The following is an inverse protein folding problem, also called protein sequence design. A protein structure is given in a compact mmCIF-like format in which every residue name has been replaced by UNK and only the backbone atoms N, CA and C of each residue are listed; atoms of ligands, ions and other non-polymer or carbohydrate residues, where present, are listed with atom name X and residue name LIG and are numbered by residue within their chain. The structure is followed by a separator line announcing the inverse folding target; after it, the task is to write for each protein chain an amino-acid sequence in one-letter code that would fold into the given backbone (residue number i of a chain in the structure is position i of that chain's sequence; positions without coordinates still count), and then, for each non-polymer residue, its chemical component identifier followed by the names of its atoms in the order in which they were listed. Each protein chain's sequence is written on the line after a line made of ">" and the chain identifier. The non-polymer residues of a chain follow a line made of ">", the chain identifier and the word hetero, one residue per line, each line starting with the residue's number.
data_IF_540754402089
#
_entry.id   IF_540754402089
#
_cell.length_a   1.000
_cell.length_b   1.000
_cell.length_c   1.000
_cell.angle_alpha   90.00
_cell.angle_beta   90.00
_cell.angle_gamma   90.00
#
_symmetry.space_group_name_H-M   'P 1'
#
loop_
_entity.id
_entity.type
_entity.pdbx_description
1 polymer ?
#
# COMPACT_ATOMS: atom_id res chain seq x y z
N UNK A 1 -6.60 0.28 12.37
CA UNK A 1 -5.36 -0.89 12.35
C UNK A 1 -5.22 -1.15 11.23
N UNK A 2 -3.74 -1.27 11.06
CA UNK A 2 -3.31 -1.02 9.45
C UNK A 2 -3.67 -2.87 8.84
N UNK A 3 -4.02 -3.06 8.07
CA UNK A 3 -4.54 -4.10 7.06
C UNK A 3 -3.13 -5.16 6.87
N UNK A 4 -2.72 -6.41 7.24
CA UNK A 4 -1.63 -7.30 6.79
C UNK A 4 -2.03 -8.45 5.98
N UNK A 5 -0.86 -8.76 4.96
CA UNK A 5 -0.96 -9.47 3.77
C UNK A 5 -0.61 -10.75 4.68
N UNK A 6 -1.45 -12.17 4.58
CA UNK A 6 -2.52 -12.23 3.10
C UNK A 6 -3.88 -12.15 3.72
N UNK A 7 -4.47 -10.85 3.18
CA UNK A 7 -5.88 -10.75 3.21
C UNK A 7 -6.74 -11.12 2.19
N UNK A 8 -7.89 -11.02 2.22
CA UNK A 8 -8.42 -11.46 0.66
C UNK A 8 -8.93 -10.01 0.05
N UNK A 9 -7.79 -9.91 -0.73
CA UNK A 9 -7.39 -8.66 -1.77
C UNK A 9 -8.71 -8.46 -3.02
N UNK A 10 -9.04 -7.54 -3.15
CA UNK A 10 -10.27 -7.38 -4.23
C UNK A 10 -9.47 -7.47 -5.34
N UNK A 11 -10.46 -8.20 -6.53
CA UNK A 11 -10.27 -7.95 -7.61
C UNK A 11 -9.55 -6.55 -8.33
N UNK A 12 -8.35 -6.88 -8.88
CA UNK A 12 -7.61 -5.80 -9.57
C UNK A 12 -8.42 -5.21 -11.24
N UNK A 13 -8.98 -4.19 -11.38
CA UNK A 13 -9.39 -3.60 -12.34
C UNK A 13 -8.72 -3.81 -13.72
N UNK A 14 -8.82 -3.86 -14.79
CA UNK A 14 -7.26 -4.48 -16.00
C UNK A 14 -6.86 -2.70 -15.93
N UNK A 15 -7.42 -1.20 -15.91
CA UNK A 15 -6.52 -0.41 -15.62
C UNK A 15 -6.82 0.19 -14.38
N UNK A 16 -5.89 -0.08 -12.95
CA UNK A 16 -5.79 0.22 -11.44
C UNK A 16 -5.62 1.62 -11.57
N UNK A 17 -4.77 1.80 -12.75
CA UNK A 17 -3.95 3.57 -12.43
C UNK A 17 -5.03 4.51 -12.72
N UNK A 18 -5.91 3.56 -13.67
CA UNK A 18 -6.79 4.93 -14.19
C UNK A 18 -7.78 4.79 -13.38
N UNK A 19 -8.51 3.59 -12.99
CA UNK A 19 -9.43 3.34 -12.04
C UNK A 19 -10.02 3.53 -11.01
N UNK A 20 -8.51 3.32 -9.96
CA UNK A 20 -8.33 3.69 -8.76
C UNK A 20 -7.30 5.24 -8.54
N UNK A 21 -6.83 5.54 -9.70
CA UNK A 21 -5.91 6.82 -9.39
C UNK A 21 -4.38 6.34 -9.05
N UNK A 22 -4.54 5.20 -8.84
CA UNK A 22 -3.49 4.54 -8.10
C UNK A 22 -2.14 4.87 -8.09
N UNK A 23 -0.99 5.61 -7.29
CA UNK A 23 0.03 5.70 -7.76
C UNK A 23 1.16 6.69 -6.62
N UNK A 24 2.03 6.05 -6.92
CA UNK A 24 3.23 6.62 -5.87
C UNK A 24 3.16 8.02 -5.48
N UNK A 25 3.16 8.70 -4.21
CA UNK A 25 3.21 10.41 -3.86
C UNK A 25 4.79 10.07 -3.13
N UNK A 26 5.07 9.72 -2.76
CA UNK A 26 6.77 9.29 -1.69
C UNK A 26 7.89 8.16 -2.56
N UNK A 27 9.16 8.66 -2.13
CA UNK A 27 9.95 7.84 -2.54
C UNK A 27 10.39 7.16 -1.67
N UNK A 28 10.72 5.84 -1.79
CA UNK A 28 10.73 4.37 -0.62
C UNK A 28 12.00 5.19 0.61
N UNK A 29 11.29 4.94 1.78
CA UNK A 29 11.99 4.92 2.94
C UNK A 29 12.42 4.09 3.58
N UNK A 30 13.80 3.79 3.54
CA UNK A 30 13.83 2.37 4.16
C UNK A 30 14.90 2.59 5.38
N UNK A 31 13.93 1.74 6.50
CA UNK A 31 14.07 1.90 7.86
C UNK A 31 15.22 0.43 8.57
N UNK A 32 16.58 0.57 9.01
CA UNK A 32 17.24 -0.10 8.92
C UNK A 32 17.65 -0.24 10.80
N UNK A 33 16.80 -0.60 11.83
CA UNK A 33 16.71 -0.33 12.82
C UNK A 33 17.97 -1.17 13.36
N UNK A 34 18.96 -1.06 15.15
CA UNK A 34 20.03 -1.95 15.34
C UNK A 34 19.23 -2.66 15.91
N UNK A 35 17.85 -2.81 16.34
CA UNK A 35 17.07 -4.39 16.39
C UNK A 35 16.24 -4.25 15.99
N UNK A 36 15.71 -5.77 14.82
CA UNK A 36 14.75 -5.62 14.22
C UNK A 36 14.71 -5.82 12.61
N UNK A 37 13.88 -6.28 12.07
CA UNK A 37 13.91 -6.30 10.63
C UNK A 37 14.08 -4.98 9.78
N UNK A 38 14.92 -4.88 8.90
CA UNK A 38 14.85 -4.03 7.97
C UNK A 38 13.28 -3.85 7.10
N UNK A 39 13.14 -2.93 7.14
CA UNK A 39 11.67 -2.27 6.63
C UNK A 39 11.73 -0.91 5.46
N UNK A 40 11.22 -1.26 4.47
CA UNK A 40 10.90 -0.06 3.34
C UNK A 40 9.22 0.14 3.62
N UNK A 41 9.34 1.51 3.31
CA UNK A 41 8.24 2.27 3.54
C UNK A 41 7.87 2.71 2.11
N UNK A 42 6.48 3.19 1.37
CA UNK A 42 6.27 3.54 0.26
C UNK A 42 4.99 4.37 0.72
N UNK A 43 4.77 5.54 0.50
CA UNK A 43 3.42 6.39 0.49
C UNK A 43 2.74 6.38 -0.91
N UNK A 44 1.49 5.93 -0.91
CA UNK A 44 0.75 6.06 -2.28
C UNK A 44 -0.56 6.24 -1.55
N UNK A 45 -1.00 7.08 -3.37
CA UNK A 45 -2.15 7.58 -3.06
C UNK A 45 -3.34 7.16 -3.94
N UNK A 46 -4.48 6.80 -3.49
CA UNK A 46 -5.15 5.59 -3.87
C UNK A 46 -6.76 6.24 -4.07
N UNK A 47 -7.53 6.29 -5.01
CA UNK A 47 -9.12 6.34 -4.75
C UNK A 47 -9.78 5.71 -4.24
N UNK A 48 -10.60 5.99 -2.63
CA UNK A 48 -11.10 4.69 -2.13
C UNK A 48 -11.87 5.53 -1.43
N UNK A 49 -13.38 4.52 -1.40
CA UNK A 49 -14.36 5.14 -0.18
C UNK A 49 -14.39 5.43 1.06
N UNK A 50 -13.22 4.35 1.69
CA UNK A 50 -13.26 4.73 3.12
C UNK A 50 -11.29 4.07 3.26
N UNK A 51 -11.14 4.22 4.66
CA UNK A 51 -9.96 3.55 5.02
C UNK A 51 -9.36 2.28 4.51
N UNK A 52 -9.84 1.59 4.87
CA UNK A 52 -10.00 0.29 4.40
C UNK A 52 -10.15 -0.35 3.15
N UNK A 53 -10.72 0.30 2.55
CA UNK A 53 -10.87 0.17 1.41
C UNK A 53 -9.48 0.28 0.68
N UNK A 54 -9.05 1.68 1.00
CA UNK A 54 -7.90 2.39 0.15
C UNK A 54 -6.48 1.06 0.62
N UNK A 55 -6.58 0.67 2.18
CA UNK A 55 -5.42 0.29 2.04
C UNK A 55 -5.55 -1.33 1.83
N UNK A 56 -6.91 -2.14 1.34
CA UNK A 56 -6.99 -3.22 0.51
C UNK A 56 -6.56 -2.99 -1.20
N UNK A 57 -7.10 -1.75 -1.27
CA UNK A 57 -6.74 -1.49 -2.68
C UNK A 57 -5.18 -1.44 -3.53
N UNK A 58 -4.86 -0.69 -2.53
CA UNK A 58 -3.38 -0.61 -2.40
C UNK A 58 -2.36 -1.60 -2.37
N UNK A 59 -2.64 -2.94 -1.32
CA UNK A 59 -2.13 -4.26 -1.30
C UNK A 59 -2.44 -4.84 -2.92
N UNK A 60 -3.72 -4.91 -3.15
CA UNK A 60 -4.04 -5.40 -4.16
C UNK A 60 -3.59 -4.85 -5.81
N UNK A 61 -3.12 -3.47 -5.84
CA UNK A 61 -2.48 -3.05 -7.19
C UNK A 61 -1.24 -3.25 -6.91
N UNK A 62 -0.14 -3.40 -5.93
CA UNK A 62 1.15 -3.54 -5.80
C UNK A 62 1.48 -5.10 -6.04
N UNK A 63 0.74 -5.83 -5.52
CA UNK A 63 0.52 -7.20 -6.04
C UNK A 63 0.53 -7.61 -7.24
N UNK A 64 -0.77 -6.65 -7.86
CA UNK A 64 -0.46 -7.19 -9.60
C UNK A 64 0.56 -6.38 -10.14
N UNK A 65 0.49 -5.11 -10.06
CA UNK A 65 1.83 -4.13 -10.68
C UNK A 65 2.96 -4.37 -10.64
N UNK A 66 3.73 -5.08 -9.70
CA UNK A 66 4.69 -5.29 -9.59
C UNK A 66 5.66 -6.72 -8.69
N UNK A 67 4.59 -7.29 -8.79
CA UNK A 67 5.56 -8.46 -8.98
C UNK A 67 5.74 -9.08 -7.15
N UNK A 68 5.51 -7.60 -6.21
CA UNK A 68 6.29 -7.55 -5.19
C UNK A 68 5.80 -8.74 -4.26
N UNK A 69 6.95 -9.42 -3.72
CA UNK A 69 6.82 -10.25 -2.50
C UNK A 69 6.05 -9.58 -1.38
N UNK A 70 4.76 -9.11 -1.33
CA UNK A 70 3.96 -8.42 -0.23
C UNK A 70 4.16 -9.20 1.31
N UNK A 71 5.06 -10.76 1.07
CA UNK A 71 5.11 -11.23 2.65
C UNK A 71 4.78 -10.33 4.03
N UNK A 72 4.70 -10.21 4.77
CA UNK A 72 4.74 -9.85 5.70
C UNK A 72 4.13 -7.87 5.62
N UNK A 73 3.66 -7.80 4.46
CA UNK A 73 3.32 -6.36 4.06
C UNK A 73 2.22 -5.61 4.94
N UNK A 74 2.32 -4.35 5.37
CA UNK A 74 1.23 -3.75 6.23
C UNK A 74 0.85 -2.19 5.31
N UNK A 75 -0.30 -2.00 5.24
CA UNK A 75 -0.80 -0.97 4.33
C UNK A 75 -1.76 -0.51 5.67
N UNK A 76 -1.37 0.71 5.27
CA UNK A 76 -2.26 1.49 6.56
C UNK A 76 -2.25 3.12 5.80
N UNK A 77 -3.83 3.58 6.03
CA UNK A 77 -4.57 4.49 5.29
C UNK A 77 -4.13 5.92 6.65
N UNK A 78 -3.05 6.08 5.89
CA UNK A 78 -2.85 7.87 6.92
C UNK A 78 -3.28 9.12 7.19
N UNK A 79 -4.17 9.13 5.73
CA UNK A 79 -4.97 10.41 5.59
C UNK A 79 -5.71 11.12 4.31
N UNK A 80 -7.21 10.88 4.74
CA UNK A 80 -7.81 11.83 3.54
C UNK A 80 -7.27 12.75 2.72
N UNK A 81 -6.89 13.04 1.69
CA UNK A 81 -5.95 13.68 0.99
C UNK A 81 -7.24 14.62 0.05
N UNK A 82 -8.21 13.90 -0.48
CA UNK A 82 -9.15 14.68 -0.68
C UNK A 82 -11.04 13.82 -1.16
N UNK A 83 -11.95 14.52 -1.70
CA UNK A 83 -12.79 13.38 -1.95
C UNK A 83 -12.50 12.01 -2.42
N UNK A 84 -12.97 11.47 -1.50
CA UNK A 84 -12.68 9.74 -2.21
C UNK A 84 -11.26 9.34 -2.32
N UNK A 85 -10.07 10.06 -1.98
CA UNK A 85 -8.87 10.17 -2.22
C UNK A 85 -8.06 9.88 -0.24
N UNK A 86 -7.52 9.00 -0.66
CA UNK A 86 -6.58 8.90 0.52
C UNK A 86 -5.23 7.91 0.18
N UNK A 87 -4.06 9.07 1.45
CA UNK A 87 -2.63 8.42 1.21
C UNK A 87 -2.82 7.34 2.04
N UNK A 88 -1.83 5.91 1.49
CA UNK A 88 -1.58 4.78 2.34
C UNK A 88 -0.19 4.34 2.62
N UNK A 89 0.23 4.28 3.56
CA UNK A 89 1.14 3.92 3.74
C UNK A 89 1.12 2.33 3.47
N UNK A 90 2.25 2.01 2.65
CA UNK A 90 2.66 0.38 2.68
C UNK A 90 3.91 0.59 3.06
N UNK A 91 4.53 -0.96 4.09
CA UNK A 91 5.53 -1.38 4.72
C UNK A 91 5.78 -2.80 4.26
N UNK A 92 7.12 -2.87 3.98
CA UNK A 92 7.43 -4.34 3.81
C UNK A 92 8.44 -4.30 4.59
N UNK A 93 8.49 -6.10 5.26
CA UNK A 93 9.33 -5.92 6.14
C UNK A 93 10.27 -7.53 5.16
N UNK A 94 11.52 -6.99 5.30
CA UNK A 94 12.39 -7.67 4.15
C UNK A 94 13.68 -7.50 4.01
N UNK A 95 15.02 -7.94 3.50
CA UNK A 95 16.44 -7.99 3.48
C UNK A 95 16.48 -6.93 2.01
N UNK A 96 16.66 -5.72 2.38
CA UNK A 96 16.79 -4.74 0.89
C UNK A 96 18.13 -4.42 0.76
#
# INVERSE_FOLDING_TARGET
>A
MPTTYPVTLPPVPDDPETTWRARRISDTVFERPDEGWPSATTLFAIDASSPAEAELRVLAWINHSYEDDLRQATAAAEHQAGPHRWHVSLRILGEF
#
